data_IF_944248759799
#
_entry.id   IF_944248759799
#
_cell.length_a   1.000
_cell.length_b   1.000
_cell.length_c   1.000
_cell.angle_alpha   90.00
_cell.angle_beta   90.00
_cell.angle_gamma   90.00
#
_symmetry.space_group_name_H-M   'P 1'
#
loop_
_entity.id
_entity.type
_entity.pdbx_description
1 polymer ?
#
# COMPACT_ATOMS: atom_id res chain seq x y z
N UNK A 1 -11.95 10.01 -25.70
CA UNK A 1 -12.85 11.06 -26.63
C UNK A 1 -14.04 11.44 -26.15
N UNK A 2 -13.93 12.37 -26.06
CA UNK A 2 -15.65 13.14 -25.57
C UNK A 2 -16.57 13.13 -26.42
N UNK A 3 -17.09 12.08 -26.62
CA UNK A 3 -18.47 12.51 -27.54
C UNK A 3 -19.69 13.37 -27.59
N UNK A 4 -19.61 14.18 -28.14
CA UNK A 4 -20.68 15.28 -27.78
C UNK A 4 -20.52 16.77 -27.41
N UNK A 5 -18.58 16.96 -26.82
CA UNK A 5 -17.94 18.19 -26.95
C UNK A 5 -18.17 19.13 -28.38
N UNK A 6 -18.45 20.08 -28.40
CA UNK A 6 -18.08 21.00 -29.52
C UNK A 6 -16.39 21.81 -29.28
N UNK A 7 -15.87 21.71 -30.13
CA UNK A 7 -15.12 22.97 -30.52
C UNK A 7 -15.46 24.08 -29.91
N UNK A 8 -14.55 24.59 -28.79
CA UNK A 8 -15.32 25.33 -28.16
C UNK A 8 -14.82 26.65 -29.63
N UNK A 9 -15.66 28.01 -29.48
CA UNK A 9 -15.32 28.94 -30.18
C UNK A 9 -13.77 30.09 -29.84
N UNK A 10 -13.22 30.07 -30.68
CA UNK A 10 -11.98 31.21 -30.21
C UNK A 10 -12.48 32.46 -30.09
N UNK A 11 -13.71 32.79 -30.25
CA UNK A 11 -14.28 34.47 -29.57
C UNK A 11 -14.54 33.96 -27.97
N UNK A 12 -14.74 32.87 -27.97
CA UNK A 12 -15.04 32.48 -26.89
C UNK A 12 -13.61 32.37 -25.70
N UNK A 13 -13.19 31.69 -25.90
CA UNK A 13 -11.57 31.28 -25.33
C UNK A 13 -10.86 32.86 -25.09
N UNK A 14 -10.49 33.27 -26.41
CA UNK A 14 -9.79 34.88 -26.02
C UNK A 14 -10.71 35.84 -25.32
N UNK A 15 -11.90 35.67 -25.00
CA UNK A 15 -12.54 36.35 -23.37
C UNK A 15 -11.79 35.37 -21.91
N UNK A 16 -10.87 34.96 -21.53
CA UNK A 16 -10.91 34.33 -20.96
C UNK A 16 -9.03 35.19 -20.61
N UNK A 17 -8.34 35.57 -19.59
CA UNK A 17 -7.70 36.24 -19.41
C UNK A 17 -6.03 35.45 -19.85
N UNK A 18 -6.03 34.35 -19.51
CA UNK A 18 -5.23 33.52 -18.88
C UNK A 18 -5.60 31.92 -18.88
N UNK A 19 -4.78 30.58 -19.30
CA UNK A 19 -5.37 29.11 -19.61
C UNK A 19 -3.70 28.70 -19.04
N UNK A 20 -4.28 27.86 -18.19
CA UNK A 20 -3.63 26.95 -17.28
C UNK A 20 -3.30 25.35 -17.75
N UNK A 21 -2.52 25.16 -17.84
CA UNK A 21 -2.50 23.22 -17.88
C UNK A 21 -2.48 22.91 -16.12
N UNK A 22 -3.59 22.19 -15.90
CA UNK A 22 -3.15 21.56 -14.72
C UNK A 22 -3.21 19.93 -15.00
N UNK A 23 -1.69 19.28 -13.81
CA UNK A 23 -1.54 18.03 -13.97
C UNK A 23 -2.54 17.41 -12.98
N UNK A 24 -2.34 16.34 -13.02
CA UNK A 24 -2.95 15.03 -11.77
C UNK A 24 -1.96 15.45 -10.36
N UNK A 25 -2.26 15.46 -9.40
CA UNK A 25 -1.55 15.64 -7.87
C UNK A 25 -0.63 14.99 -7.66
N UNK A 26 0.30 15.25 -7.56
CA UNK A 26 1.06 14.14 -6.44
C UNK A 26 0.87 13.11 -6.08
N UNK A 27 1.40 11.63 -6.06
CA UNK A 27 0.69 10.11 -5.29
C UNK A 27 0.79 10.76 -4.12
N UNK A 28 1.72 11.20 -3.17
CA UNK A 28 1.58 11.76 -1.78
C UNK A 28 0.69 12.74 -1.32
N UNK A 29 0.19 13.56 -2.12
CA UNK A 29 -0.98 14.33 -2.27
C UNK A 29 -2.65 13.79 -2.63
N UNK A 30 -2.35 12.83 -3.45
CA UNK A 30 -3.48 12.31 -4.03
C UNK A 30 -4.22 11.36 -2.60
N UNK A 31 -2.97 10.26 -2.27
CA UNK A 31 -3.34 9.61 -0.81
C UNK A 31 -3.49 10.30 0.12
N UNK A 32 -3.25 11.77 0.51
CA UNK A 32 -3.85 12.25 1.33
C UNK A 32 -5.06 12.83 1.34
N UNK A 33 -5.70 13.22 0.02
CA UNK A 33 -7.03 13.32 -0.41
C UNK A 33 -7.73 12.31 -0.58
N UNK A 34 -7.63 10.84 -0.51
CA UNK A 34 -8.37 9.83 -0.32
C UNK A 34 -8.64 9.54 1.53
N UNK A 35 -7.26 9.28 2.18
CA UNK A 35 -7.27 9.48 2.86
C UNK A 35 -8.83 10.03 4.36
N UNK A 36 -8.39 11.18 3.73
CA UNK A 36 -9.20 12.53 4.33
C UNK A 36 -10.65 12.33 3.80
N UNK A 37 -10.87 11.32 2.83
CA UNK A 37 -12.05 11.53 1.92
C UNK A 37 -13.09 10.41 2.56
N UNK A 38 -11.89 9.32 3.28
CA UNK A 38 -12.62 7.90 3.67
C UNK A 38 -13.31 8.39 5.19
N UNK A 39 -12.48 9.38 5.82
CA UNK A 39 -13.24 10.01 6.85
C UNK A 39 -14.84 10.74 6.66
N UNK A 40 -14.75 10.90 5.54
CA UNK A 40 -15.83 11.57 5.24
C UNK A 40 -16.68 10.47 5.07
N UNK A 41 -16.61 9.50 4.28
CA UNK A 41 -17.22 9.19 4.26
C UNK A 41 -17.76 7.78 5.49
N UNK A 42 -17.11 8.20 6.69
CA UNK A 42 -17.45 7.99 8.49
C UNK A 42 -16.59 6.22 8.18
N UNK A 43 -15.46 6.10 7.39
CA UNK A 43 -14.75 4.80 7.39
C UNK A 43 -13.25 4.53 7.58
N UNK A 44 -12.96 3.84 8.14
CA UNK A 44 -12.04 3.92 8.79
C UNK A 44 -10.76 4.64 7.82
N UNK A 45 -9.51 5.24 8.26
CA UNK A 45 -8.80 5.27 7.31
C UNK A 45 -7.24 4.04 6.81
N UNK A 46 -8.07 3.64 5.66
CA UNK A 46 -7.04 2.83 5.14
C UNK A 46 -6.17 3.40 3.93
N UNK A 47 -4.67 3.64 4.93
CA UNK A 47 -3.50 4.18 3.42
C UNK A 47 -2.74 3.23 2.54
N UNK A 48 -2.99 1.87 3.14
CA UNK A 48 -2.75 1.07 2.01
C UNK A 48 -3.03 1.00 1.32
N UNK A 49 -4.44 0.55 1.08
CA UNK A 49 -5.84 1.31 -0.01
C UNK A 49 -5.73 2.12 -0.81
N UNK A 50 -5.20 3.37 0.13
CA UNK A 50 -5.20 4.45 -0.63
C UNK A 50 -4.05 4.77 -1.65
N UNK A 51 -2.76 4.32 -1.13
CA UNK A 51 -1.65 3.68 -2.08
C UNK A 51 -1.98 2.88 -3.01
N UNK A 52 -2.44 2.37 -3.06
CA UNK A 52 -2.96 1.00 -3.80
C UNK A 52 -3.63 1.97 -5.55
N UNK A 53 -5.09 2.52 -4.54
CA UNK A 53 -5.19 2.68 -5.56
C UNK A 53 -4.76 4.33 -6.66
N UNK A 54 -3.67 4.94 -5.95
CA UNK A 54 -3.01 6.21 -6.40
C UNK A 54 -2.03 5.47 -7.55
N UNK A 55 -1.41 4.04 -6.89
CA UNK A 55 -0.64 3.00 -7.87
C UNK A 55 -0.99 2.87 -8.89
N UNK A 56 -2.03 2.39 -8.86
CA UNK A 56 -3.06 1.73 -9.82
C UNK A 56 -3.67 2.74 -10.94
N UNK A 57 -4.02 4.22 -10.50
CA UNK A 57 -4.40 4.76 -11.38
C UNK A 57 -3.14 5.48 -12.27
N UNK A 58 -2.08 6.21 -11.29
CA UNK A 58 -1.01 6.69 -12.27
C UNK A 58 -0.16 5.54 -13.59
N UNK A 59 -0.31 4.19 -13.65
CA UNK A 59 -0.35 3.62 -14.51
C UNK A 59 -1.56 3.46 -15.36
N UNK A 60 -2.41 3.80 -15.20
CA UNK A 60 -3.39 3.70 -16.45
C UNK A 60 -3.16 5.06 -16.50
N UNK A 61 -3.10 6.21 -16.11
CA UNK A 61 -3.17 7.44 -16.46
C UNK A 61 -1.66 7.66 -17.84
N UNK A 62 -0.54 6.92 -17.11
CA UNK A 62 0.50 6.18 -18.33
C UNK A 62 0.30 5.90 -19.45
N UNK A 63 -0.28 4.50 -19.31
CA UNK A 63 -0.93 3.71 -20.39
C UNK A 63 -1.99 4.95 -21.29
N UNK A 64 -2.60 5.27 -20.88
CA UNK A 64 -3.46 6.61 -22.17
C UNK A 64 -2.78 7.96 -22.22
N UNK A 65 -1.71 8.25 -21.40
CA UNK A 65 -1.00 9.22 -22.49
C UNK A 65 -0.15 8.23 -23.40
N UNK A 66 0.32 6.87 -23.42
CA UNK A 66 1.29 5.92 -24.17
C UNK A 66 0.41 5.43 -25.67
N UNK A 67 -0.91 6.08 -25.35
CA UNK A 67 -2.09 5.63 -25.95
C UNK A 67 -2.34 4.10 -26.36
N UNK A 68 -1.82 3.46 -25.14
CA UNK A 68 -2.09 2.05 -24.95
C UNK A 68 -3.80 1.46 -24.44
N UNK A 69 -4.23 2.49 -23.74
CA UNK A 69 -6.06 2.65 -23.57
C UNK A 69 -6.61 3.76 -23.56
N UNK A 70 -7.79 3.81 -23.97
CA UNK A 70 -8.74 4.75 -24.54
C UNK A 70 -9.43 5.28 -22.91
N UNK A 71 -9.10 4.80 -22.08
CA UNK A 71 -10.57 5.09 -20.48
C UNK A 71 -9.37 5.95 -19.55
N UNK A 72 -9.45 6.54 -19.02
CA UNK A 72 -8.41 7.12 -17.67
C UNK A 72 -9.62 7.21 -16.47
N UNK A 73 -8.69 7.20 -15.33
CA UNK A 73 -8.92 6.94 -14.06
C UNK A 73 -8.94 8.26 -13.50
N UNK A 74 -9.40 9.20 -13.33
CA UNK A 74 -9.09 10.59 -12.85
C UNK A 74 -9.64 10.15 -11.02
N UNK A 75 -9.07 11.53 -10.35
CA UNK A 75 -8.80 11.61 -8.58
C UNK A 75 -10.56 11.68 -8.07
N UNK A 76 -11.45 11.78 -9.03
CA UNK A 76 -12.77 11.80 -8.50
C UNK A 76 -13.11 10.44 -8.51
N UNK A 77 -12.66 9.89 -9.89
CA UNK A 77 -13.07 8.34 -9.56
C UNK A 77 -12.40 7.34 -8.60
N UNK A 78 -11.39 7.46 -8.11
CA UNK A 78 -10.52 7.04 -7.13
C UNK A 78 -11.38 7.04 -5.48
N UNK A 79 -11.82 8.59 -5.44
CA UNK A 79 -12.88 8.79 -4.39
C UNK A 79 -14.12 8.13 -4.81
N UNK A 80 -14.45 7.51 -5.59
CA UNK A 80 -15.91 7.21 -5.70
C UNK A 80 -15.70 5.62 -5.23
N UNK A 81 -14.22 5.17 -5.77
CA UNK A 81 -14.23 3.77 -5.26
C UNK A 81 -13.88 3.81 -3.60
N UNK A 82 -13.19 5.01 -3.26
CA UNK A 82 -13.42 4.65 -1.68
C UNK A 82 -14.96 4.72 -1.01
N UNK A 83 -15.55 5.57 -2.03
CA UNK A 83 -17.32 5.91 -1.42
C UNK A 83 -17.98 4.30 -1.74
N UNK A 84 -17.18 3.43 -2.82
CA UNK A 84 -17.88 2.05 -2.74
C UNK A 84 -17.84 1.14 -1.64
N UNK A 85 -16.60 1.60 -1.41
CA UNK A 85 -15.44 0.48 -0.43
C UNK A 85 -16.36 0.85 1.02
N UNK A 86 -16.26 1.81 1.12
CA UNK A 86 -16.75 2.25 2.77
C UNK A 86 -18.55 1.69 2.92
N UNK A 87 -19.10 1.58 1.27
CA UNK A 87 -20.47 0.75 1.77
C UNK A 87 -20.50 -0.92 1.60
N UNK A 88 -19.72 -1.36 0.71
CA UNK A 88 -19.23 -3.05 0.67
C UNK A 88 -18.38 -3.41 1.73
N UNK A 89 -17.26 -2.98 2.09
CA UNK A 89 -16.10 -3.57 2.95
C UNK A 89 -15.27 -4.06 1.88
N UNK A 90 -15.47 -4.14 0.86
CA UNK A 90 -14.57 -5.16 -0.27
C UNK A 90 -13.83 -4.27 -1.26
N UNK A 91 -12.45 -4.20 -1.10
CA UNK A 91 -11.62 -3.22 -2.18
C UNK A 91 -12.05 -3.83 -3.44
N UNK A 92 -11.84 -5.28 -4.18
CA UNK A 92 -12.07 -5.40 -5.06
C UNK A 92 -13.18 -5.22 -5.74
N UNK A 93 -14.54 -5.25 -5.27
CA UNK A 93 -15.74 -5.14 -5.36
C UNK A 93 -15.86 -3.39 -5.87
N UNK A 94 -15.14 -2.28 -4.50
CA UNK A 94 -15.19 -1.14 -4.67
C UNK A 94 -14.17 -0.88 -6.44
N UNK A 95 -13.66 -1.48 -6.43
CA UNK A 95 -13.44 -1.43 -8.18
C UNK A 95 -13.64 -1.67 -8.99
N UNK A 96 -14.47 -2.83 -9.43
CA UNK A 96 -15.45 -3.30 -10.42
C UNK A 96 -16.63 -2.02 -10.36
N UNK A 97 -17.08 -1.71 -9.42
CA UNK A 97 -18.36 -1.24 -9.45
C UNK A 97 -17.87 0.39 -10.03
N UNK A 98 -16.85 0.61 -9.80
CA UNK A 98 -16.17 2.53 -10.20
C UNK A 98 -15.90 2.01 -11.68
N UNK A 99 -15.34 0.59 -12.19
CA UNK A 99 -14.85 0.55 -13.52
C UNK A 99 -16.12 -0.24 -14.29
N UNK A 100 -17.23 -0.25 -13.75
CA UNK A 100 -18.18 -1.01 -14.38
C UNK A 100 -19.00 -0.05 -15.86
N UNK A 101 -19.13 0.82 -15.72
CA UNK A 101 -19.26 1.93 -17.30
C UNK A 101 -18.50 1.50 -18.44
N UNK A 102 -17.10 1.09 -17.86
CA UNK A 102 -16.50 0.92 -19.21
C UNK A 102 -16.79 -0.12 -20.28
N UNK A 103 -16.29 -1.02 -21.46
CA UNK A 103 -16.01 -2.36 -21.83
C UNK A 103 -15.46 -2.86 -21.35
N UNK A 104 -16.13 -4.23 -21.79
CA UNK A 104 -15.46 -5.51 -21.19
C UNK A 104 -13.79 -5.80 -21.00
N UNK A 105 -12.81 -5.22 -22.18
CA UNK A 105 -11.98 -5.29 -22.30
C UNK A 105 -11.03 -4.41 -21.16
N UNK A 106 -11.75 -3.79 -21.34
CA UNK A 106 -10.89 -2.31 -20.31
C UNK A 106 -11.16 -2.35 -19.05
N UNK A 107 -12.49 -2.94 -18.88
CA UNK A 107 -13.15 -3.44 -17.48
C UNK A 107 -12.09 -5.00 -16.52
N UNK A 108 -11.89 -5.77 -17.79
CA UNK A 108 -11.25 -6.81 -17.26
C UNK A 108 -9.36 -6.40 -16.94
N UNK A 109 -9.17 -5.83 -18.21
CA UNK A 109 -7.55 -5.10 -17.66
C UNK A 109 -7.13 -4.46 -16.71
N UNK A 110 -8.33 -3.39 -16.04
CA UNK A 110 -7.99 -2.78 -15.21
C UNK A 110 -8.53 -3.42 -13.98
N UNK A 111 -9.34 -4.17 -13.61
CA UNK A 111 -9.23 -5.27 -12.57
C UNK A 111 -8.05 -5.98 -12.15
N UNK A 112 -7.53 -6.70 -13.20
CA UNK A 112 -6.50 -7.09 -13.61
C UNK A 112 -5.46 -6.84 -13.07
N UNK A 113 -4.99 -5.44 -13.69
CA UNK A 113 -4.09 -4.51 -12.92
C UNK A 113 -3.97 -3.96 -11.70
N UNK A 114 -5.04 -3.92 -10.82
CA UNK A 114 -5.28 -3.57 -9.36
C UNK A 114 -5.22 -4.93 -8.76
N UNK A 115 -5.27 -6.02 -9.09
CA UNK A 115 -5.23 -7.48 -8.42
C UNK A 115 -3.64 -7.46 -8.30
N UNK A 116 -3.14 -7.52 -9.69
CA UNK A 116 -1.85 -7.22 -9.42
C UNK A 116 -1.02 -6.32 -8.19
N UNK A 117 -1.40 -4.53 -8.57
CA UNK A 117 -0.95 -3.70 -7.45
C UNK A 117 -1.30 -4.23 -5.75
N UNK A 118 -2.77 -4.75 -5.66
CA UNK A 118 -2.74 -5.25 -4.16
C UNK A 118 -1.84 -6.23 -3.33
N UNK A 119 -1.80 -7.24 -4.12
CA UNK A 119 -1.01 -8.49 -4.71
C UNK A 119 0.62 -8.18 -3.94
N UNK A 120 1.47 -7.12 -4.59
CA UNK A 120 2.01 -6.74 -4.33
C UNK A 120 2.87 -6.21 -2.88
N UNK A 121 1.26 -5.16 -3.21
CA UNK A 121 1.42 -4.55 -1.51
C UNK A 121 1.28 -6.09 -0.19
N UNK A 122 0.68 -6.67 -0.68
CA UNK A 122 0.11 -7.43 0.93
C UNK A 122 1.91 -8.65 0.68
N UNK A 123 2.48 -8.80 -0.47
CA UNK A 123 3.71 -9.46 -0.30
C UNK A 123 4.78 -8.51 0.46
N UNK A 124 4.86 -7.34 0.09
CA UNK A 124 5.67 -6.36 0.51
C UNK A 124 5.55 -6.35 2.54
N UNK A 125 3.98 -5.89 2.20
CA UNK A 125 4.12 -6.32 4.10
C UNK A 125 4.01 -7.20 4.41
N UNK A 126 4.15 -8.62 3.98
CA UNK A 126 4.95 -9.94 4.60
C UNK A 126 6.07 -10.19 4.80
N UNK A 127 6.45 -9.41 3.76
CA UNK A 127 8.35 -9.84 3.94
C UNK A 127 8.57 -9.11 5.23
N UNK A 128 8.53 -7.75 5.11
CA UNK A 128 8.65 -5.92 6.23
C UNK A 128 7.80 -7.13 7.38
N UNK A 129 6.75 -7.59 7.70
CA UNK A 129 6.52 -8.19 9.11
C UNK A 129 7.33 -9.36 8.90
N UNK A 130 8.15 -10.40 8.28
CA UNK A 130 9.22 -11.35 8.52
C UNK A 130 10.76 -11.11 8.78
N UNK A 131 10.69 -9.54 8.13
CA UNK A 131 11.81 -8.98 8.79
C UNK A 131 11.89 -8.39 10.15
N UNK A 132 10.74 -7.82 10.65
CA UNK A 132 10.16 -7.36 11.89
C UNK A 132 10.50 -8.40 13.29
N UNK A 133 9.89 -9.37 12.15
CA UNK A 133 9.57 -10.59 13.42
C UNK A 133 11.12 -11.40 13.31
N UNK A 134 11.47 -11.11 12.46
CA UNK A 134 13.16 -11.57 12.69
C UNK A 134 13.97 -10.73 13.26
N UNK A 135 13.29 -10.69 14.85
CA UNK A 135 14.41 -10.22 15.54
C UNK A 135 16.21 -10.19 15.54
N UNK A 136 16.36 -9.32 14.64
CA UNK A 136 17.81 -9.51 14.33
C UNK A 136 18.83 -9.37 15.47
N UNK A 137 18.86 -10.26 16.37
CA UNK A 137 19.49 -10.17 17.71
C UNK A 137 21.25 -10.05 17.25
N UNK A 138 21.80 -8.74 17.11
CA UNK A 138 22.97 -8.99 16.98
C UNK A 138 23.92 -10.08 17.04
N UNK A 139 25.27 -10.92 16.53
CA UNK A 139 25.23 -12.10 17.16
C UNK A 139 26.30 -11.77 18.20
N UNK A 140 26.65 -10.72 18.47
CA UNK A 140 27.09 -10.54 19.92
C UNK A 140 26.08 -10.24 21.24
N UNK A 141 24.60 -10.35 20.94
CA UNK A 141 23.21 -10.28 22.09
C UNK A 141 24.12 -11.44 22.67
N UNK A 142 24.30 -11.14 23.94
CA UNK A 142 24.75 -11.87 25.05
C UNK A 142 24.04 -11.74 26.44
N UNK A 143 23.10 -12.82 26.83
CA UNK A 143 21.50 -12.43 28.06
C UNK A 143 22.66 -13.35 28.58
N UNK A 144 22.78 -12.97 29.50
CA UNK A 144 22.90 -13.47 31.33
C UNK A 144 21.81 -13.97 31.74
N UNK A 145 21.90 -15.54 32.02
CA UNK A 145 21.26 -16.20 32.42
C UNK A 145 20.83 -16.07 34.68
N UNK A 146 19.69 -15.93 35.18
CA UNK A 146 19.41 -15.84 36.45
C UNK A 146 19.22 -17.24 36.85
N UNK A 147 20.41 -18.23 37.04
CA UNK A 147 20.10 -19.64 37.49
C UNK A 147 19.96 -19.77 38.32
N UNK A 148 19.72 -20.80 39.48
CA UNK A 148 19.95 -21.43 40.93
C UNK A 148 20.76 -22.55 40.61
N UNK A 149 21.56 -22.89 41.08
CA UNK A 149 22.64 -24.28 41.43
C UNK A 149 22.05 -25.78 41.31
N UNK A 150 20.69 -26.10 41.33
CA UNK A 150 19.95 -27.20 41.48
C UNK A 150 19.37 -26.76 39.17
N UNK A 151 19.66 -25.28 38.65
CA UNK A 151 19.04 -25.66 37.39
C UNK A 151 20.32 -25.93 36.49
N UNK A 152 21.39 -25.96 36.95
CA UNK A 152 22.96 -25.77 36.16
C UNK A 152 22.77 -27.12 34.95
N UNK A 153 22.51 -28.29 34.96
CA UNK A 153 22.55 -29.04 33.89
C UNK A 153 21.50 -29.25 32.85
N UNK A 154 20.39 -28.82 33.39
CA UNK A 154 19.26 -27.87 32.19
C UNK A 154 19.53 -27.04 31.63
N UNK A 155 20.39 -25.76 31.94
CA UNK A 155 21.01 -24.58 30.79
C UNK A 155 22.04 -24.93 30.64
N UNK A 156 22.58 -25.74 30.83
CA UNK A 156 23.75 -26.53 29.56
C UNK A 156 23.54 -27.66 28.98
N UNK A 157 22.23 -28.11 28.60
CA UNK A 157 21.57 -29.05 27.68
C UNK A 157 20.92 -28.28 26.85
N UNK A 158 20.93 -27.25 27.48
CA UNK A 158 20.19 -26.10 26.50
C UNK A 158 21.28 -25.04 25.76
N UNK A 159 22.36 -25.74 25.96
CA UNK A 159 23.40 -25.00 25.52
C UNK A 159 24.16 -23.30 25.83
N UNK A 160 23.84 -23.19 26.70
CA UNK A 160 24.26 -22.20 27.48
C UNK A 160 25.70 -22.11 28.29
N UNK A 161 26.03 -21.05 27.90
CA UNK A 161 27.84 -21.42 28.38
C UNK A 161 28.07 -20.30 29.77
N UNK A 162 29.26 -21.16 30.66
CA UNK A 162 29.26 -20.51 31.74
C UNK A 162 30.40 -19.51 31.88
N UNK A 163 30.08 -18.58 32.09
CA UNK A 163 31.26 -17.73 32.57
C UNK A 163 31.88 -17.74 34.19
N UNK A 164 33.08 -18.09 33.71
CA UNK A 164 33.78 -17.92 35.28
C UNK A 164 34.40 -16.56 35.96
N UNK A 165 34.09 -15.70 34.97
CA UNK A 165 34.47 -14.06 35.23
C UNK A 165 33.32 -13.42 36.28
N UNK A 166 31.96 -13.63 35.63
CA UNK A 166 30.75 -13.15 35.93
C UNK A 166 29.77 -13.80 36.77
N UNK A 167 30.33 -14.88 36.82
CA UNK A 167 29.96 -15.82 37.55
C UNK A 167 27.96 -16.19 37.73
N UNK A 168 28.26 -16.35 36.01
CA UNK A 168 26.73 -16.29 35.30
C UNK A 168 26.69 -17.17 34.06
N UNK A 169 25.71 -18.18 33.88
CA UNK A 169 25.11 -18.71 32.50
C UNK A 169 25.06 -17.60 31.63
N UNK A 170 25.47 -17.87 30.20
CA UNK A 170 24.84 -16.72 29.25
C UNK A 170 24.43 -17.39 27.72
N UNK A 171 23.47 -17.18 27.12
CA UNK A 171 23.55 -17.42 25.90
C UNK A 171 23.64 -16.69 24.90
N UNK A 172 23.77 -17.05 23.44
CA UNK A 172 24.16 -16.39 22.36
C UNK A 172 23.09 -16.20 21.51
N UNK A 173 22.99 -14.75 20.82
CA UNK A 173 21.51 -15.00 19.74
C UNK A 173 21.29 -16.38 18.80
N UNK A 174 22.00 -17.28 18.89
CA UNK A 174 21.63 -18.25 17.61
C UNK A 174 21.19 -19.77 18.24
N UNK A 175 20.98 -19.69 20.11
CA UNK A 175 20.83 -20.82 20.91
C UNK A 175 18.83 -20.59 21.15
N UNK A 176 18.33 -19.88 20.56
CA UNK A 176 16.97 -19.70 21.03
C UNK A 176 15.73 -20.23 20.07
N UNK A 177 16.10 -21.44 19.63
CA UNK A 177 15.37 -22.03 18.20
C UNK A 177 14.67 -22.77 19.31
#
# INVERSE_FOLDING_TARGET
>A
RFVGTNVLNEAFLDRFAFTMEQEYASRGTEKKILVKWMGACNAEADEEFAMNLCKWAEIIRKSFLDGAVDEIVSTRRLKDAVTAWSIFGDRLKAIEMTIARFDDDTREAFRSLYTKVDAEAGQADAEATQEENAVNFPEASRINLVTSFAQKDEVKARGAKWDSVKKTWHITGKQWE
#
